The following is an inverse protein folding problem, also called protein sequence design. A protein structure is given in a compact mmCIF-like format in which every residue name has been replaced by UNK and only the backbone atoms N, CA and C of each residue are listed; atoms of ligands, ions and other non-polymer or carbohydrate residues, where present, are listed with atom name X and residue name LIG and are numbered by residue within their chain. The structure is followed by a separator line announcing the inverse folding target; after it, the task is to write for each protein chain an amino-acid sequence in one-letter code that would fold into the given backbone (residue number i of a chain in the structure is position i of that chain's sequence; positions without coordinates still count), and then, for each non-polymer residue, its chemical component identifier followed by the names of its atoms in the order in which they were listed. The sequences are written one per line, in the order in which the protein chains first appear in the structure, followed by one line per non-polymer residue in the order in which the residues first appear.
data_IF_767026588241
#
_entry.id   IF_767026588241
#
_cell.length_a   1.000
_cell.length_b   1.000
_cell.length_c   1.000
_cell.angle_alpha   90.00
_cell.angle_beta   90.00
_cell.angle_gamma   90.00
#
_symmetry.space_group_name_H-M   'P 1'
#
loop_
_entity.id
_entity.type
_entity.pdbx_description
1 polymer ?
#
# COMPACT_ATOMS: atom_id res chain seq x y z
N UNK A 1 -31.99 24.80 13.50
CA UNK A 1 -30.87 23.68 13.23
C UNK A 1 -30.65 24.12 11.95
N UNK A 2 -29.49 24.27 11.71
CA UNK A 2 -28.93 24.58 10.56
C UNK A 2 -28.33 22.44 9.74
N UNK A 3 -29.15 22.00 9.12
CA UNK A 3 -29.30 20.57 8.54
C UNK A 3 -28.20 21.23 7.17
N UNK A 4 -26.56 20.89 7.59
CA UNK A 4 -25.51 20.72 6.38
C UNK A 4 -25.94 19.61 5.47
N UNK A 5 -26.39 19.69 4.20
CA UNK A 5 -26.49 18.70 3.13
C UNK A 5 -25.31 18.66 2.29
N UNK A 6 -24.40 18.01 2.54
CA UNK A 6 -23.43 17.88 1.93
C UNK A 6 -23.63 16.46 0.65
N UNK A 7 -23.87 16.56 -0.42
CA UNK A 7 -23.60 15.86 -1.70
C UNK A 7 -22.05 15.60 -1.34
N UNK A 8 -21.49 14.24 -1.34
CA UNK A 8 -20.27 14.18 -1.94
C UNK A 8 -20.35 14.09 -3.11
N UNK A 9 -19.14 14.52 -3.76
CA UNK A 9 -19.38 14.01 -5.29
C UNK A 9 -17.42 13.32 -5.71
N UNK A 10 -17.03 13.67 -4.33
CA UNK A 10 -15.49 12.88 -4.53
C UNK A 10 -15.05 12.59 -3.44
N UNK A 11 -13.35 11.99 -3.13
CA UNK A 11 -12.54 11.84 -1.92
C UNK A 11 -12.00 13.17 -1.79
N UNK A 12 -11.89 14.08 -2.73
CA UNK A 12 -11.36 15.51 -2.58
C UNK A 12 -12.06 16.70 -2.15
N UNK A 13 -13.29 16.41 -1.72
CA UNK A 13 -14.49 16.88 -0.96
C UNK A 13 -14.49 16.97 0.21
N UNK A 14 -14.42 15.35 0.59
CA UNK A 14 -14.56 14.84 1.76
C UNK A 14 -13.17 15.00 2.76
N UNK A 15 -11.86 14.68 1.79
CA UNK A 15 -10.61 15.44 2.20
C UNK A 15 -10.72 16.63 2.91
N UNK A 16 -11.10 17.94 2.20
CA UNK A 16 -11.41 19.91 2.72
C UNK A 16 -12.15 19.51 3.80
N UNK A 17 -13.57 18.94 3.98
CA UNK A 17 -14.35 19.13 4.44
C UNK A 17 -13.88 18.25 6.28
N UNK A 18 -12.63 17.57 6.33
CA UNK A 18 -11.92 16.90 7.59
C UNK A 18 -10.96 18.01 7.51
N UNK A 19 -10.38 18.60 7.08
CA UNK A 19 -9.27 19.63 7.05
C UNK A 19 -10.09 21.18 7.96
N UNK A 20 -11.17 21.12 7.56
CA UNK A 20 -12.32 22.76 7.93
C UNK A 20 -12.13 22.66 9.34
N UNK A 21 -13.46 20.96 9.09
CA UNK A 21 -13.91 20.09 10.73
C UNK A 21 -12.97 19.70 11.69
N UNK A 22 -11.95 18.70 11.34
CA UNK A 22 -11.29 17.84 11.97
C UNK A 22 -9.57 18.36 12.33
N UNK A 23 -9.32 17.76 13.38
CA UNK A 23 -7.70 18.71 14.14
C UNK A 23 -6.67 17.64 12.82
N UNK A 24 -5.53 17.54 12.92
CA UNK A 24 -4.06 17.68 12.17
C UNK A 24 -4.27 15.68 12.99
N UNK A 25 -4.42 15.61 14.31
CA UNK A 25 -4.54 14.68 15.17
C UNK A 25 -5.10 13.18 14.54
N UNK A 26 -6.07 13.91 13.68
CA UNK A 26 -7.81 13.46 13.80
C UNK A 26 -7.27 12.73 12.44
N UNK A 27 -6.66 13.67 11.43
CA UNK A 27 -6.30 13.46 10.15
C UNK A 27 -5.29 12.49 9.95
N UNK A 28 -4.21 12.79 10.97
CA UNK A 28 -3.33 11.48 11.27
C UNK A 28 -3.45 10.28 11.65
N UNK A 29 -5.06 10.02 11.98
CA UNK A 29 -5.21 8.50 12.93
C UNK A 29 -5.93 7.93 11.91
N UNK A 30 -6.54 9.01 11.23
CA UNK A 30 -7.56 8.73 10.06
C UNK A 30 -6.93 7.90 9.14
N UNK A 31 -5.58 8.66 8.42
CA UNK A 31 -4.50 8.38 7.14
C UNK A 31 -4.12 7.25 7.53
N UNK A 32 -3.71 7.41 9.19
CA UNK A 32 -2.55 5.68 9.37
C UNK A 32 -3.86 4.58 9.42
N UNK A 33 -5.17 4.55 9.51
CA UNK A 33 -6.15 3.88 9.51
C UNK A 33 -6.55 3.36 7.99
N UNK A 34 -6.64 4.23 7.13
CA UNK A 34 -6.76 4.20 5.49
C UNK A 34 -5.63 3.23 4.92
N UNK A 35 -4.18 3.90 5.32
CA UNK A 35 -3.07 3.32 5.11
C UNK A 35 -2.80 1.55 5.23
N UNK A 36 -3.59 1.55 6.69
CA UNK A 36 -2.98 0.48 7.21
C UNK A 36 -3.75 -1.14 6.38
N UNK A 37 -5.22 -0.73 5.84
CA UNK A 37 -6.08 -1.36 6.00
C UNK A 37 -5.90 -1.59 4.57
N UNK A 38 -5.10 -0.24 3.30
CA UNK A 38 -4.73 -0.92 2.11
C UNK A 38 -3.48 -1.49 2.27
N UNK A 39 -2.83 -1.83 2.70
CA UNK A 39 -1.23 -2.29 3.02
C UNK A 39 -1.76 -3.50 2.95
N UNK A 40 -2.58 -4.26 4.34
CA UNK A 40 -2.98 -5.16 4.21
C UNK A 40 -3.82 -6.16 3.37
N UNK A 41 -4.47 -5.36 2.51
CA UNK A 41 -5.00 -5.93 1.28
C UNK A 41 -3.94 -6.04 0.14
N UNK A 42 -3.35 -5.08 -0.10
CA UNK A 42 -1.99 -4.98 -0.97
C UNK A 42 -1.39 -6.53 -0.83
N UNK A 43 -1.11 -6.52 0.41
CA UNK A 43 0.35 -7.70 1.14
C UNK A 43 -0.71 -9.03 0.50
N UNK A 44 -2.04 -9.23 1.00
CA UNK A 44 -2.82 -10.61 0.53
C UNK A 44 -2.76 -10.69 -1.11
N UNK A 45 -2.77 -9.37 -1.99
CA UNK A 45 -3.15 -9.84 -3.17
C UNK A 45 -1.90 -10.12 -4.17
N UNK A 46 -0.91 -9.20 -3.57
CA UNK A 46 0.50 -9.64 -4.48
C UNK A 46 1.52 -10.92 -3.58
N UNK A 47 0.76 -11.47 -2.82
CA UNK A 47 1.50 -12.82 -2.54
C UNK A 47 1.34 -14.19 -3.71
N UNK A 48 0.01 -14.04 -4.29
CA UNK A 48 -0.01 -15.29 -5.47
C UNK A 48 0.29 -14.43 -6.71
N UNK A 49 1.02 -13.25 -6.88
CA UNK A 49 1.77 -13.08 -8.22
C UNK A 49 2.86 -13.00 -8.27
N UNK A 50 3.40 -12.97 -7.21
CA UNK A 50 4.93 -13.28 -7.36
C UNK A 50 5.58 -14.96 -7.45
N UNK A 51 6.26 -14.71 -8.57
CA UNK A 51 6.11 -15.83 -9.11
C UNK A 51 7.04 -16.99 -8.63
N UNK A 52 6.84 -18.25 -8.32
CA UNK A 52 7.39 -19.22 -7.91
C UNK A 52 7.82 -20.33 -8.55
N UNK A 53 8.80 -20.88 -8.58
CA UNK A 53 9.63 -21.96 -9.35
C UNK A 53 8.93 -23.31 -8.58
N UNK A 54 9.01 -24.69 -9.43
CA UNK A 54 8.94 -25.79 -8.73
C UNK A 54 9.46 -25.85 -8.04
N UNK A 55 11.18 -26.04 -7.96
CA UNK A 55 12.19 -26.18 -7.06
C UNK A 55 13.23 -24.67 -7.01
N UNK A 56 13.38 -24.41 -5.98
CA UNK A 56 13.91 -23.57 -5.51
C UNK A 56 15.46 -23.63 -5.48
N UNK A 57 15.55 -24.76 -5.21
CA UNK A 57 17.54 -25.41 -5.64
C UNK A 57 17.70 -25.13 -6.57
N UNK A 58 16.87 -25.20 -7.74
CA UNK A 58 17.56 -24.91 -9.31
C UNK A 58 16.68 -23.69 -9.83
N UNK A 59 16.29 -22.41 -9.26
CA UNK A 59 16.78 -21.50 -8.99
C UNK A 59 17.97 -20.02 -9.25
N UNK A 60 17.44 -19.06 -9.22
CA UNK A 60 18.93 -18.37 -9.17
C UNK A 60 20.61 -18.92 -9.58
N UNK A 61 21.55 -18.11 -8.87
CA UNK A 61 22.71 -18.58 -8.84
C UNK A 61 23.07 -19.25 -7.44
N UNK A 62 23.76 -20.03 -7.78
CA UNK A 62 24.34 -20.99 -6.15
C UNK A 62 24.94 -19.84 -5.01
N UNK A 63 24.84 -19.99 -4.32
CA UNK A 63 25.57 -18.92 -3.23
C UNK A 63 24.39 -17.78 -3.04
N UNK A 64 23.71 -17.03 -3.82
CA UNK A 64 23.10 -15.82 -3.74
C UNK A 64 21.34 -16.31 -3.60
N UNK A 65 21.43 -17.54 -4.17
CA UNK A 65 20.04 -17.87 -3.56
C UNK A 65 19.17 -17.86 -2.38
N UNK A 66 18.56 -16.90 -1.65
CA UNK A 66 17.57 -17.35 -0.57
C UNK A 66 17.09 -18.50 -0.71
N UNK A 67 17.02 -19.17 0.88
CA UNK A 67 15.87 -20.23 0.75
C UNK A 67 14.33 -20.38 1.15
N UNK A 68 14.05 -20.54 0.04
CA UNK A 68 12.67 -20.50 -0.11
C UNK A 68 12.44 -19.75 -1.14
N UNK A 69 10.73 -19.04 -1.49
CA UNK A 69 10.51 -18.82 -2.71
C UNK A 69 9.98 -16.95 -2.20
N UNK A 70 10.10 -15.83 -2.53
CA UNK A 70 9.94 -14.16 -1.96
C UNK A 70 8.71 -14.62 -1.78
N UNK A 71 7.54 -14.56 -2.39
CA UNK A 71 6.00 -14.86 -2.58
C UNK A 71 5.81 -15.21 -0.71
N UNK A 72 6.97 -16.28 -0.16
CA UNK A 72 6.09 -16.56 1.05
C UNK A 72 7.26 -15.70 2.11
N UNK A 73 8.12 -14.78 1.37
CA UNK A 73 8.78 -13.81 2.41
C UNK A 73 8.56 -12.51 2.41
N UNK A 74 7.68 -12.29 1.78
CA UNK A 74 7.46 -10.79 1.60
C UNK A 74 7.06 -10.20 2.95
N UNK A 75 7.83 -9.00 3.12
CA UNK A 75 8.19 -7.99 4.22
C UNK A 75 6.66 -7.97 4.56
N UNK A 76 6.13 -7.77 5.72
CA UNK A 76 5.31 -7.10 6.28
C UNK A 76 5.19 -5.63 6.04
N UNK A 77 3.63 -4.91 5.96
CA UNK A 77 4.22 -3.57 5.20
C UNK A 77 4.46 -2.73 6.56
N UNK A 78 5.12 -1.79 6.31
CA UNK A 78 5.81 -0.70 7.11
C UNK A 78 5.03 0.73 7.10
N UNK A 79 5.23 1.50 7.89
CA UNK A 79 4.86 2.78 7.42
C UNK A 79 5.81 3.46 7.41
N UNK A 80 5.68 4.78 6.68
CA UNK A 80 6.56 5.36 6.79
C UNK A 80 6.03 7.32 6.61
N UNK A 81 6.99 7.99 7.35
CA UNK A 81 6.59 9.26 7.18
C UNK A 81 7.77 10.12 6.19
N UNK A 82 7.41 10.52 4.76
CA UNK A 82 8.25 11.14 3.77
C UNK A 82 7.69 12.66 3.66
N UNK A 83 8.56 13.43 3.74
CA UNK A 83 8.44 14.70 3.87
C UNK A 83 6.93 15.28 4.07
N UNK A 84 6.61 15.23 4.74
CA UNK A 84 5.68 15.22 5.57
C UNK A 84 4.05 14.17 5.57
N UNK A 85 4.06 13.44 4.45
CA UNK A 85 3.17 12.54 4.12
C UNK A 85 3.21 10.84 4.03
N UNK A 86 2.31 10.62 4.38
CA UNK A 86 2.08 8.88 5.29
C UNK A 86 1.94 8.19 4.32
N UNK A 87 2.55 6.68 4.62
CA UNK A 87 3.23 6.13 3.37
C UNK A 87 2.65 4.77 4.24
N UNK A 88 2.72 3.70 3.66
CA UNK A 88 2.32 2.31 3.88
C UNK A 88 3.52 1.78 2.64
N UNK A 89 4.66 1.07 2.81
CA UNK A 89 5.45 0.06 2.24
C UNK A 89 4.89 -1.39 2.58
N UNK A 90 4.87 -1.79 1.38
CA UNK A 90 4.42 -3.38 1.19
C UNK A 90 5.79 -4.14 -0.09
N UNK A 91 6.02 -5.15 0.51
CA UNK A 91 7.11 -5.59 0.13
C UNK A 91 8.76 -4.84 0.13
N UNK A 92 9.34 -4.85 -0.83
CA UNK A 92 11.04 -4.56 -1.13
C UNK A 92 10.71 -2.78 -1.08
N UNK A 93 11.68 -2.07 -0.64
CA UNK A 93 11.65 -1.04 -0.95
C UNK A 93 12.99 -0.96 -1.81
N UNK A 94 13.19 -0.01 -2.70
CA UNK A 94 14.81 0.42 -3.36
C UNK A 94 15.82 0.19 -2.09
N UNK A 95 15.69 0.89 -1.31
CA UNK A 95 16.98 0.96 0.04
C UNK A 95 16.46 -0.81 0.79
N UNK A 96 16.42 -1.94 0.25
CA UNK A 96 16.15 -2.86 1.22
C UNK A 96 17.27 -3.67 0.62
N UNK A 97 18.13 -4.36 1.43
CA UNK A 97 19.21 -4.73 1.34
C UNK A 97 18.84 -6.33 2.04
N UNK A 98 17.44 -6.64 2.28
CA UNK A 98 16.98 -8.25 2.92
C UNK A 98 17.52 -9.19 1.48
N UNK A 99 17.36 -10.29 2.08
CA UNK A 99 17.73 -11.78 1.22
C UNK A 99 16.97 -11.78 0.13
N UNK A 100 15.96 -11.22 0.26
CA UNK A 100 15.66 -10.99 -1.62
C UNK A 100 15.08 -10.00 -2.00
N UNK A 101 16.13 -9.02 -1.80
CA UNK A 101 16.23 -7.59 -2.80
C UNK A 101 16.46 -7.56 -3.74
N UNK A 102 16.96 -8.64 -4.69
CA UNK A 102 16.22 -9.08 -5.73
C UNK A 102 14.66 -8.78 -6.28
N UNK A 103 13.87 -8.80 -5.59
CA UNK A 103 12.81 -8.60 -6.17
C UNK A 103 12.49 -6.85 -6.49
N UNK A 104 13.17 -6.42 -6.35
CA UNK A 104 13.71 -4.81 -6.98
C UNK A 104 13.95 -4.96 -8.00
N UNK A 105 14.53 -5.88 -8.83
CA UNK A 105 15.31 -5.73 -9.84
C UNK A 105 13.85 -6.53 -10.64
N UNK A 106 13.39 -7.55 -9.95
CA UNK A 106 11.85 -7.83 -10.92
C UNK A 106 10.83 -6.40 -11.13
N UNK A 107 10.79 -6.10 -9.42
CA UNK A 107 9.69 -4.65 -9.81
C UNK A 107 10.22 -3.73 -10.88
N UNK A 108 11.67 -3.35 -10.98
CA UNK A 108 11.85 -2.22 -11.44
C UNK A 108 12.38 -2.21 -12.82
N UNK A 109 12.88 -3.57 -13.18
CA UNK A 109 14.19 -4.10 -14.28
C UNK A 109 15.22 -3.36 -13.72
N UNK A 110 16.38 -4.14 -14.66
CA UNK A 110 17.43 -3.55 -14.98
C UNK A 110 17.73 -3.55 -16.54
N UNK A 111 18.70 -2.68 -16.98
CA UNK A 111 19.37 -2.44 -17.91
C UNK A 111 19.27 -4.03 -18.97
N UNK A 112 19.61 -5.01 -18.18
CA UNK A 112 19.11 -6.12 -19.51
C UNK A 112 18.06 -6.77 -19.32
N UNK A 113 17.27 -6.88 -18.70
CA UNK A 113 15.80 -7.23 -18.54
C UNK A 113 14.82 -6.22 -17.69
N UNK A 114 13.46 -6.36 -18.42
CA UNK A 114 12.53 -5.27 -18.34
C UNK A 114 11.65 -5.76 -16.65
N UNK A 115 11.43 -4.84 -16.07
CA UNK A 115 10.11 -5.14 -15.06
C UNK A 115 9.31 -6.65 -15.60
N UNK A 116 8.89 -6.82 -14.31
CA UNK A 116 7.91 -7.95 -14.23
C UNK A 116 6.93 -7.21 -12.78
N UNK A 117 6.50 -6.20 -12.95
CA UNK A 117 5.62 -5.75 -11.80
C UNK A 117 4.71 -6.57 -11.28
N UNK A 118 4.91 -7.43 -9.82
CA UNK A 118 3.75 -7.88 -8.93
C UNK A 118 3.24 -6.33 -8.34
N UNK A 119 3.69 -5.52 -7.79
CA UNK A 119 3.06 -5.16 -6.67
C UNK A 119 2.79 -3.56 -7.07
N UNK A 120 3.73 -3.57 -8.46
CA UNK A 120 2.64 -1.79 -9.28
C UNK A 120 1.38 -2.64 -10.23
N UNK A 121 1.03 -3.96 -10.34
CA UNK A 121 -0.09 -4.43 -10.79
C UNK A 121 -1.12 -4.65 -9.56
N UNK A 122 -0.76 -5.19 -8.68
CA UNK A 122 -1.77 -4.42 -7.28
C UNK A 122 -2.18 -3.52 -7.23
N UNK A 123 -1.53 -2.33 -7.19
CA UNK A 123 -1.79 -0.69 -7.27
C UNK A 123 -3.00 -0.49 -7.88
N UNK A 124 -2.85 -1.28 -9.62
CA UNK A 124 -3.15 -0.69 -10.45
C UNK A 124 -5.15 -1.99 -10.27
N UNK A 125 -4.89 -2.64 -9.85
CA UNK A 125 -6.00 -3.64 -9.28
C UNK A 125 -6.90 -3.29 -8.33
N UNK A 126 -6.44 -2.37 -7.18
CA UNK A 126 -6.74 -2.57 -6.04
C UNK A 126 -6.93 -0.93 -5.91
N UNK A 127 -6.97 0.13 -7.14
CA UNK A 127 -7.05 1.37 -6.85
C UNK A 127 -8.44 2.03 -6.88
N UNK A 128 -9.56 1.32 -6.90
CA UNK A 128 -10.92 1.42 -6.41
C UNK A 128 -11.34 1.06 -5.26
N UNK A 129 -11.01 -0.35 -4.80
CA UNK A 129 -10.56 -0.53 -3.15
C UNK A 129 -10.30 0.15 -2.47
N UNK A 130 -9.05 0.62 -2.68
CA UNK A 130 -8.32 1.32 -2.17
C UNK A 130 -9.06 3.23 -2.01
N UNK A 131 -9.78 3.74 -2.59
CA UNK A 131 -10.55 4.95 -2.94
C UNK A 131 -12.01 4.53 -2.14
N UNK A 132 -12.31 3.62 -1.96
CA UNK A 132 -13.33 3.47 -1.67
C UNK A 132 -12.94 3.00 0.22
N UNK A 133 -11.91 2.50 0.53
CA UNK A 133 -11.33 2.39 2.29
C UNK A 133 -11.01 3.66 2.43
N UNK A 134 -10.87 4.89 1.45
CA UNK A 134 -10.72 6.10 2.11
C UNK A 134 -12.22 7.03 2.22
N UNK A 135 -12.89 6.54 0.85
CA UNK A 135 -13.92 7.29 1.24
C UNK A 135 -14.32 6.93 2.69
N UNK A 136 -14.76 5.59 3.33
CA UNK A 136 -15.35 5.32 4.12
C UNK A 136 -14.89 5.72 5.33
N UNK A 137 -13.50 5.83 5.55
CA UNK A 137 -13.45 6.13 6.51
C UNK A 137 -13.23 7.56 6.94
N UNK A 138 -13.02 8.31 6.19
CA UNK A 138 -13.29 10.22 5.98
C UNK A 138 -14.58 10.32 6.40
N UNK A 139 -15.13 9.60 5.66
CA UNK A 139 -17.19 9.72 5.82
C UNK A 139 -17.37 9.21 7.64
N UNK A 140 -16.79 8.18 7.86
CA UNK A 140 -16.80 7.95 9.38
C UNK A 140 -16.14 9.37 10.74
N UNK A 141 -14.87 9.79 10.32
CA UNK A 141 -14.65 10.97 10.58
C UNK A 141 -15.55 12.23 10.55
N UNK A 142 -16.15 12.61 9.66
CA UNK A 142 -16.96 13.65 9.49
C UNK A 142 -18.23 13.37 10.47
N UNK A 143 -18.75 12.25 10.14
CA UNK A 143 -19.83 11.70 11.28
C UNK A 143 -19.27 11.99 12.42
N UNK A 144 -18.40 11.74 13.06
CA UNK A 144 -17.90 12.56 14.10
C UNK A 144 -17.30 13.13 14.66
N UNK A 145 -17.42 13.90 13.89
CA UNK A 145 -16.82 15.44 13.90
C UNK A 145 -18.56 16.55 14.07
N UNK A 146 -19.17 15.71 12.66
CA UNK A 146 -20.70 16.88 12.92
C UNK A 146 -21.58 16.56 14.10
N UNK A 147 -21.30 15.50 15.05
CA UNK A 147 -21.87 15.29 16.79
C UNK A 147 -21.17 16.21 17.67
#
# INVERSE_FOLDING_TARGET
MSSFSMEFTGLEDLIKTVEELGTEQDLEKTNKKVLKECGDLAYKIVQPLIHKSKDNSKSGREGSRPNGHAADNIPAPKFKKIKGRQYVIVGWDKSDNSKYWYMKIEEWGSSQRPPHHSFGKVNKILKKQYDNIAIKEYENLIKKLER
#
